data_IF_388991335430
#
_entry.id   IF_388991335430
#
_cell.length_a   1.000
_cell.length_b   1.000
_cell.length_c   1.000
_cell.angle_alpha   90.00
_cell.angle_beta   90.00
_cell.angle_gamma   90.00
#
_symmetry.space_group_name_H-M   'P 1'
#
loop_
_entity.id
_entity.type
_entity.pdbx_description
1 polymer ?
#
# COMPACT_ATOMS: atom_id res chain seq x y z
N UNK A 1 -21.05 0.45 -7.91
CA UNK A 1 -20.58 -0.49 -7.12
C UNK A 1 -21.23 -0.67 -5.70
N UNK A 2 -22.11 -1.24 -5.71
CA UNK A 2 -23.22 -1.84 -4.76
C UNK A 2 -23.67 -3.11 -4.42
N UNK A 3 -23.88 -3.97 -5.94
CA UNK A 3 -24.05 -4.95 -5.53
C UNK A 3 -23.59 -6.10 -4.26
N UNK A 4 -22.52 -6.17 -4.93
CA UNK A 4 -21.71 -6.99 -3.73
C UNK A 4 -21.18 -6.35 -2.57
N UNK A 5 -21.10 -5.54 -2.50
CA UNK A 5 -21.02 -4.90 -1.00
C UNK A 5 -22.36 -5.02 -0.43
N UNK A 6 -23.83 -4.24 -1.20
CA UNK A 6 -24.52 -5.09 -0.54
C UNK A 6 -25.10 -6.59 0.07
N UNK A 7 -24.91 -7.48 -0.98
CA UNK A 7 -24.52 -8.83 -1.09
C UNK A 7 -23.83 -9.75 0.34
N UNK A 8 -22.67 -9.33 0.29
CA UNK A 8 -21.50 -9.55 1.46
C UNK A 8 -21.41 -8.47 2.53
N UNK A 9 -22.86 -7.58 2.34
CA UNK A 9 -22.95 -6.35 3.67
C UNK A 9 -22.64 -7.10 5.70
N UNK A 10 -23.09 -7.95 5.43
CA UNK A 10 -23.07 -8.68 6.74
C UNK A 10 -21.84 -9.43 7.32
N UNK A 11 -20.87 -9.90 6.40
CA UNK A 11 -19.80 -10.48 6.47
C UNK A 11 -18.32 -10.17 5.62
N UNK A 12 -18.99 -8.34 5.26
CA UNK A 12 -17.49 -7.59 4.74
C UNK A 12 -16.82 -7.29 6.07
N UNK A 13 -15.01 -7.18 5.68
CA UNK A 13 -14.19 -6.82 7.12
C UNK A 13 -14.36 -8.15 8.59
N UNK A 14 -15.32 -8.98 8.37
CA UNK A 14 -15.10 -10.17 9.46
C UNK A 14 -14.59 -11.55 8.98
N UNK A 15 -15.28 -11.71 7.66
CA UNK A 15 -14.50 -12.66 7.27
C UNK A 15 -14.54 -13.08 5.81
N UNK A 16 -15.14 -11.58 4.72
CA UNK A 16 -14.63 -11.46 3.31
C UNK A 16 -14.55 -9.93 3.19
N UNK A 17 -13.44 -10.02 2.01
CA UNK A 17 -13.25 -8.71 1.51
C UNK A 17 -13.59 -9.11 0.20
N UNK A 18 -14.33 -8.07 -0.38
CA UNK A 18 -14.41 -7.41 -1.84
C UNK A 18 -13.94 -6.41 -2.36
N UNK A 19 -13.32 -6.42 -3.61
CA UNK A 19 -13.07 -5.51 -4.35
C UNK A 19 -13.80 -5.98 -5.88
N UNK A 20 -14.64 -5.01 -6.51
CA UNK A 20 -15.55 -5.42 -7.57
C UNK A 20 -16.03 -6.30 -7.67
N UNK A 21 -15.46 -7.41 -8.14
CA UNK A 21 -15.89 -8.55 -8.79
C UNK A 21 -15.21 -9.59 -7.95
N UNK A 22 -14.01 -9.28 -7.35
CA UNK A 22 -13.33 -10.58 -6.59
C UNK A 22 -13.73 -10.28 -5.28
N UNK A 23 -13.64 -11.98 -4.38
CA UNK A 23 -14.33 -12.25 -3.70
C UNK A 23 -12.97 -12.79 -2.55
N UNK A 24 -12.70 -12.18 -1.73
CA UNK A 24 -11.84 -12.84 -0.78
C UNK A 24 -12.34 -13.52 0.71
N UNK A 25 -12.14 -14.74 0.77
CA UNK A 25 -12.35 -15.14 1.92
C UNK A 25 -11.38 -15.87 2.83
N UNK A 26 -11.01 -15.71 4.29
CA UNK A 26 -10.44 -15.58 5.12
C UNK A 26 -10.70 -15.73 6.34
N UNK A 27 -10.13 -16.73 7.09
CA UNK A 27 -10.28 -17.87 8.11
C UNK A 27 -9.06 -17.76 8.97
N UNK A 28 -9.02 -18.31 10.46
CA UNK A 28 -8.13 -18.26 11.01
C UNK A 28 -7.90 -20.03 10.90
N UNK A 29 -8.48 -21.07 11.04
CA UNK A 29 -8.42 -22.53 10.75
C UNK A 29 -9.05 -23.22 9.47
N UNK A 30 -8.83 -24.25 8.90
CA UNK A 30 -9.80 -24.99 7.97
C UNK A 30 -10.87 -25.22 8.11
N UNK A 31 -11.52 -25.61 9.97
CA UNK A 31 -12.93 -25.93 10.35
C UNK A 31 -13.66 -24.38 10.07
N UNK A 32 -13.18 -23.31 10.43
CA UNK A 32 -13.87 -21.65 10.42
C UNK A 32 -13.91 -21.76 8.77
N UNK A 33 -12.59 -21.79 7.77
CA UNK A 33 -12.30 -21.41 6.46
C UNK A 33 -14.06 -22.70 5.55
N UNK A 34 -13.84 -23.38 6.13
CA UNK A 34 -15.31 -24.38 5.62
C UNK A 34 -16.37 -24.05 5.64
N UNK A 35 -16.55 -23.60 6.91
CA UNK A 35 -18.01 -22.69 6.78
C UNK A 35 -18.19 -21.64 6.48
N UNK A 36 -17.37 -20.64 6.10
CA UNK A 36 -17.12 -19.62 5.84
C UNK A 36 -17.48 -19.50 4.48
N UNK A 37 -16.84 -20.48 3.35
CA UNK A 37 -16.93 -20.96 2.13
C UNK A 37 -18.37 -21.33 2.14
N UNK A 38 -18.82 -22.50 2.89
CA UNK A 38 -20.33 -22.69 2.92
C UNK A 38 -21.26 -21.41 2.13
N UNK A 39 -20.94 -20.39 3.84
CA UNK A 39 -21.86 -18.99 3.89
C UNK A 39 -21.74 -18.14 3.01
N UNK A 40 -20.95 -18.09 2.09
CA UNK A 40 -20.34 -17.39 0.62
C UNK A 40 -20.96 -17.51 -0.73
N UNK A 41 -20.71 -19.30 -0.69
CA UNK A 41 -21.85 -19.95 -1.54
C UNK A 41 -22.76 -19.52 -2.00
N UNK A 42 -23.62 -20.20 -0.63
CA UNK A 42 -24.72 -20.22 -0.13
C UNK A 42 -25.34 -18.99 -0.65
N UNK A 43 -24.71 -17.76 -0.43
CA UNK A 43 -24.98 -16.16 -0.20
C UNK A 43 -24.86 -16.15 -1.88
N UNK A 44 -24.15 -16.59 -2.82
CA UNK A 44 -24.06 -16.58 -4.28
C UNK A 44 -25.05 -16.94 -5.05
N UNK A 45 -25.48 -18.28 -4.38
CA UNK A 45 -26.59 -19.04 -5.16
C UNK A 45 -27.76 -18.17 -4.84
N UNK A 46 -28.29 -17.90 -3.66
CA UNK A 46 -29.45 -17.11 -3.66
C UNK A 46 -29.72 -15.72 -4.06
N UNK A 47 -28.91 -15.07 -4.58
CA UNK A 47 -28.62 -13.90 -4.81
C UNK A 47 -28.47 -14.35 -6.80
N UNK A 48 -28.35 -15.71 -7.39
CA UNK A 48 -27.77 -16.03 -8.87
C UNK A 48 -26.66 -15.27 -9.13
N UNK A 49 -25.18 -15.07 -8.41
CA UNK A 49 -24.23 -15.09 -8.70
C UNK A 49 -23.33 -16.02 -9.06
N UNK A 50 -22.52 -16.02 -10.25
CA UNK A 50 -21.93 -16.80 -10.38
C UNK A 50 -19.97 -16.84 -10.77
N UNK A 51 -19.55 -17.35 -9.55
CA UNK A 51 -18.24 -17.76 -10.24
C UNK A 51 -17.36 -18.68 -11.16
N UNK A 52 -16.22 -18.07 -12.06
CA UNK A 52 -15.98 -18.81 -12.85
C UNK A 52 -14.83 -19.80 -12.44
N UNK A 53 -15.70 -20.90 -11.92
CA UNK A 53 -14.37 -22.30 -11.95
C UNK A 53 -12.74 -22.30 -12.01
N UNK A 54 -12.58 -22.06 -13.53
CA UNK A 54 -11.15 -21.92 -13.75
C UNK A 54 -10.44 -20.61 -13.16
N UNK A 55 -11.20 -19.80 -12.64
CA UNK A 55 -10.30 -18.34 -11.80
C UNK A 55 -10.75 -18.24 -9.84
N UNK A 56 -11.17 -19.31 -9.93
CA UNK A 56 -11.56 -19.53 -8.67
C UNK A 56 -9.99 -20.04 -7.78
N UNK A 57 -9.45 -19.97 -6.92
CA UNK A 57 -8.34 -20.63 -5.81
C UNK A 57 -9.16 -21.06 -4.59
N UNK A 58 -8.96 -22.43 -4.13
CA UNK A 58 -9.48 -22.77 -2.63
C UNK A 58 -8.59 -23.04 -1.63
N UNK A 59 -8.95 -22.89 -0.46
CA UNK A 59 -8.07 -23.38 0.74
C UNK A 59 -6.18 -23.16 0.58
N UNK A 60 -6.08 -21.93 0.28
CA UNK A 60 -4.71 -21.55 -0.29
C UNK A 60 -3.82 -20.96 0.77
N UNK A 61 -2.77 -21.10 1.26
CA UNK A 61 -2.23 -20.43 2.38
C UNK A 61 -1.34 -18.96 1.89
N UNK A 62 -1.52 -18.50 0.84
CA UNK A 62 -1.01 -17.40 0.08
C UNK A 62 -1.65 -17.12 -1.33
N UNK A 63 -2.41 -16.02 -1.38
CA UNK A 63 -3.10 -15.50 -2.87
C UNK A 63 -2.26 -13.96 -3.10
N UNK A 64 -2.55 -14.28 -4.22
CA UNK A 64 -2.62 -12.96 -5.30
C UNK A 64 -3.60 -12.24 -5.18
N UNK A 65 -3.09 -11.31 -5.00
CA UNK A 65 -4.60 -10.06 -4.97
C UNK A 65 -4.16 -8.51 -5.20
N UNK A 66 -4.76 -8.02 -5.89
CA UNK A 66 -4.65 -6.63 -6.56
C UNK A 66 -2.98 -5.98 -5.88
N UNK A 67 -2.36 -7.10 -6.98
CA UNK A 67 -0.84 -6.74 -6.81
C UNK A 67 -0.07 -7.03 -6.07
N UNK A 68 -0.41 -7.73 -4.74
CA UNK A 68 0.13 -8.24 -3.74
C UNK A 68 0.32 -9.38 -3.27
N UNK A 69 0.90 -9.99 -2.67
CA UNK A 69 0.97 -11.74 -2.03
C UNK A 69 0.20 -11.39 -0.57
N UNK A 70 -0.60 -11.71 -0.19
CA UNK A 70 -1.45 -11.90 0.78
C UNK A 70 -1.16 -13.29 1.86
N UNK A 71 -0.30 -13.40 2.70
CA UNK A 71 -0.54 -14.83 3.36
C UNK A 71 -0.31 -14.53 5.06
N UNK A 72 -0.93 -15.57 5.90
CA UNK A 72 -0.47 -15.72 7.21
C UNK A 72 0.56 -14.73 7.67
N UNK A 73 1.74 -14.24 7.30
CA UNK A 73 3.04 -13.69 7.43
C UNK A 73 2.70 -12.37 7.74
N UNK A 74 2.05 -11.92 6.54
CA UNK A 74 1.64 -10.41 5.89
C UNK A 74 1.75 -10.08 4.35
N UNK A 75 1.72 -8.85 4.10
CA UNK A 75 1.32 -8.45 2.87
C UNK A 75 2.96 -8.25 2.20
N UNK A 76 3.01 -8.71 1.07
CA UNK A 76 4.20 -8.86 0.26
C UNK A 76 4.21 -7.85 -1.06
N UNK A 77 4.81 -7.32 -1.88
CA UNK A 77 4.52 -7.15 -3.28
C UNK A 77 4.98 -8.30 -4.01
N UNK A 78 3.80 -8.61 -4.83
CA UNK A 78 3.75 -9.24 -6.20
C UNK A 78 5.39 -9.66 -6.79
N UNK A 79 5.60 -10.47 -6.79
CA UNK A 79 6.86 -11.78 -7.88
C UNK A 79 7.23 -10.88 -8.95
N UNK A 80 5.98 -11.31 -9.91
CA UNK A 80 5.96 -10.70 -11.09
C UNK A 80 6.29 -8.90 -11.05
N UNK A 81 5.58 -7.95 -9.94
CA UNK A 81 5.74 -6.91 -10.39
C UNK A 81 7.06 -6.06 -9.81
N UNK A 82 8.12 -7.09 -9.18
CA UNK A 82 9.40 -6.93 -8.84
C UNK A 82 10.22 -7.22 -9.95
N UNK A 83 10.21 -8.01 -10.71
CA UNK A 83 10.76 -8.51 -11.69
C UNK A 83 10.48 -7.31 -12.84
N UNK A 84 9.31 -6.86 -12.95
CA UNK A 84 9.03 -5.92 -13.61
C UNK A 84 9.81 -4.29 -13.50
N UNK A 85 9.76 -4.26 -11.96
CA UNK A 85 10.65 -2.96 -11.48
C UNK A 85 12.18 -3.38 -11.72
N UNK A 86 12.77 -4.66 -11.17
CA UNK A 86 13.88 -4.86 -11.78
C UNK A 86 14.38 -4.40 -12.90
N UNK A 87 13.64 -5.12 -13.80
CA UNK A 87 14.16 -5.07 -15.63
C UNK A 87 13.66 -3.62 -16.26
N UNK A 88 12.88 -2.84 -15.51
CA UNK A 88 12.75 -1.61 -15.92
C UNK A 88 14.09 -0.29 -15.98
N UNK A 89 13.93 -0.28 -17.82
CA UNK A 89 15.24 0.52 -18.10
C UNK A 89 15.06 2.05 -17.71
N UNK A 90 16.25 2.64 -17.74
CA UNK A 90 16.49 4.14 -17.06
C UNK A 90 15.53 4.95 -17.97
N UNK A 91 14.55 5.83 -17.44
CA UNK A 91 13.92 6.42 -18.60
C UNK A 91 14.49 7.57 -19.22
N UNK A 92 13.85 7.97 -20.46
CA UNK A 92 14.25 9.04 -21.22
C UNK A 92 13.77 9.85 -21.39
N UNK A 93 12.27 9.82 -20.96
CA UNK A 93 11.33 11.34 -21.10
C UNK A 93 10.00 11.25 -19.88
N UNK A 94 9.61 12.41 -19.60
CA UNK A 94 8.71 12.59 -18.72
C UNK A 94 7.82 11.67 -18.77
N UNK A 95 7.40 11.22 -19.96
CA UNK A 95 6.41 9.93 -20.19
C UNK A 95 6.58 8.58 -19.18
N UNK A 96 7.72 7.99 -19.61
CA UNK A 96 8.32 7.15 -18.92
C UNK A 96 8.36 7.58 -17.46
N UNK A 97 9.51 8.56 -16.82
CA UNK A 97 9.20 8.68 -15.62
C UNK A 97 7.77 8.63 -15.05
N UNK A 98 7.06 9.43 -15.54
CA UNK A 98 5.36 9.12 -15.13
C UNK A 98 4.90 8.01 -15.08
N UNK A 99 5.37 6.94 -15.89
CA UNK A 99 4.61 5.70 -15.93
C UNK A 99 5.34 4.88 -14.73
N UNK A 100 7.11 4.97 -14.50
CA UNK A 100 7.82 4.33 -13.74
C UNK A 100 7.31 4.53 -12.02
N UNK A 101 7.02 6.00 -11.86
CA UNK A 101 6.62 6.65 -10.57
C UNK A 101 5.11 6.62 -10.50
N UNK A 102 4.36 5.96 -11.05
CA UNK A 102 3.15 5.20 -10.98
C UNK A 102 2.92 4.15 -10.46
N UNK A 103 3.77 2.85 -10.69
CA UNK A 103 3.84 1.79 -10.42
C UNK A 103 4.87 1.70 -8.85
N UNK A 104 6.21 2.38 -8.75
CA UNK A 104 6.60 2.74 -7.93
C UNK A 104 6.02 3.25 -6.34
N UNK A 105 4.86 4.13 -7.38
CA UNK A 105 4.06 5.08 -6.25
C UNK A 105 3.39 3.71 -5.85
N UNK A 106 2.50 3.08 -6.29
CA UNK A 106 1.53 2.17 -6.12
C UNK A 106 2.21 1.20 -4.89
N UNK A 107 3.32 1.28 -4.41
CA UNK A 107 4.04 0.03 -4.09
C UNK A 107 5.13 0.89 -2.78
N UNK A 108 4.73 2.46 -2.49
CA UNK A 108 5.03 3.31 -1.75
C UNK A 108 5.19 2.95 -0.48
N UNK A 109 3.92 2.57 0.44
CA UNK A 109 3.92 2.11 1.63
C UNK A 109 4.61 1.05 2.01
N UNK A 110 5.88 0.16 1.28
CA UNK A 110 6.78 -0.19 1.17
C UNK A 110 8.16 0.42 1.56
N UNK A 111 8.25 1.39 1.36
CA UNK A 111 9.61 1.97 1.31
C UNK A 111 9.30 3.14 2.10
N UNK A 112 10.13 2.86 3.51
CA UNK A 112 10.54 4.02 4.06
C UNK A 112 11.65 4.82 3.48
N UNK A 113 11.05 6.59 3.30
CA UNK A 113 11.55 7.45 2.85
C UNK A 113 11.53 8.17 1.78
N UNK A 114 10.21 6.88 0.65
CA UNK A 114 10.02 7.07 -0.13
C UNK A 114 10.38 8.52 -1.28
N UNK A 115 9.20 9.08 -1.20
CA UNK A 115 9.54 10.68 -1.59
C UNK A 115 10.86 11.46 -1.67
N UNK A 116 11.74 10.95 -0.34
CA UNK A 116 13.11 11.48 -0.12
C UNK A 116 13.61 11.20 -1.54
N UNK A 117 13.69 9.60 -1.79
CA UNK A 117 14.87 8.81 -2.64
C UNK A 117 13.96 9.51 -4.36
N UNK A 118 12.61 9.53 -4.37
CA UNK A 118 12.14 9.72 -5.56
C UNK A 118 11.96 11.33 -5.69
N UNK A 119 12.82 12.11 -5.54
CA UNK A 119 13.19 13.48 -4.97
C UNK A 119 13.19 13.79 -6.55
N UNK A 120 14.43 13.75 -7.05
CA UNK A 120 15.19 14.08 -7.94
C UNK A 120 14.04 13.47 -9.34
N UNK A 121 14.15 12.22 -9.41
CA UNK A 121 13.36 11.41 -10.41
C UNK A 121 11.62 12.60 -10.44
N UNK A 122 11.60 12.57 -9.33
CA UNK A 122 9.95 13.62 -9.71
C UNK A 122 10.47 15.01 -10.18
N UNK A 123 11.44 15.27 -9.91
CA UNK A 123 11.47 16.66 -10.69
C UNK A 123 11.50 17.01 -11.83
N UNK A 124 12.21 15.89 -12.44
CA UNK A 124 11.66 15.59 -13.84
C UNK A 124 10.16 15.52 -14.67
N UNK A 125 9.29 15.67 -13.68
CA UNK A 125 7.57 15.63 -14.44
C UNK A 125 6.79 16.80 -14.35
N UNK A 126 7.83 17.95 -13.65
CA UNK A 126 7.12 19.40 -13.69
C UNK A 126 7.00 19.75 -14.61
N UNK A 127 6.34 20.70 -15.25
CA UNK A 127 6.09 21.42 -15.81
C UNK A 127 6.96 22.64 -16.35
N UNK A 128 7.47 22.56 -17.77
CA UNK A 128 8.64 24.09 -18.14
C UNK A 128 10.24 23.10 -17.58
N UNK A 129 10.64 22.12 -16.74
CA UNK A 129 11.57 21.68 -16.38
C UNK A 129 11.97 20.63 -17.75
N UNK A 130 13.55 20.95 -18.41
CA UNK A 130 14.05 20.52 -19.23
C UNK A 130 13.95 19.08 -19.15
N UNK A 131 14.64 18.09 -19.58
CA UNK A 131 14.28 16.49 -19.35
C UNK A 131 15.80 16.45 -19.08
N UNK A 132 16.23 15.99 -18.40
CA UNK A 132 17.67 15.56 -18.40
C UNK A 132 18.31 14.92 -16.98
N UNK A 133 18.41 13.62 -17.70
CA UNK A 133 18.56 12.21 -16.62
C UNK A 133 19.96 12.57 -16.09
N UNK A 134 19.97 13.12 -14.80
CA UNK A 134 21.00 13.43 -14.06
C UNK A 134 21.92 11.86 -13.76
N UNK A 135 23.26 12.24 -12.78
CA UNK A 135 23.19 11.23 -12.03
C UNK A 135 22.74 10.80 -10.52
N UNK A 136 22.22 11.83 -10.15
CA UNK A 136 21.20 12.06 -9.40
C UNK A 136 19.88 11.27 -9.66
N UNK A 137 19.37 11.36 -10.67
CA UNK A 137 18.01 10.75 -11.03
C UNK A 137 18.34 8.97 -11.02
N UNK A 138 19.72 8.81 -11.62
CA UNK A 138 19.55 7.16 -11.53
C UNK A 138 20.61 6.61 -10.38
N UNK A 139 21.49 6.86 -9.62
CA UNK A 139 21.08 6.82 -8.47
C UNK A 139 19.79 7.11 -7.71
N UNK A 140 19.01 7.74 -7.43
CA UNK A 140 17.94 7.63 -6.96
C UNK A 140 16.61 6.61 -7.81
N UNK A 141 16.86 6.16 -9.21
CA UNK A 141 16.43 5.48 -9.95
C UNK A 141 16.69 3.52 -9.12
N UNK A 142 18.15 3.27 -9.15
CA UNK A 142 18.72 2.19 -8.82
C UNK A 142 18.16 1.93 -6.97
N UNK A 143 18.27 2.81 -6.30
CA UNK A 143 18.51 3.04 -4.77
C UNK A 143 16.20 2.85 -4.86
N UNK A 144 15.17 3.18 -5.64
CA UNK A 144 13.94 2.91 -5.36
C UNK A 144 13.67 1.12 -5.76
N UNK A 145 14.39 1.45 -6.74
CA UNK A 145 14.19 -0.37 -7.42
C UNK A 145 15.14 -1.40 -6.16
N UNK A 146 15.93 -1.10 -5.74
CA UNK A 146 16.87 -2.30 -4.82
C UNK A 146 15.58 -2.16 -3.66
N UNK A 147 15.18 -1.09 -2.66
CA UNK A 147 13.85 -0.65 -1.88
C UNK A 147 12.65 -1.46 -1.77
N UNK A 148 12.04 -1.37 -3.35
CA UNK A 148 10.79 -1.93 -3.52
C UNK A 148 11.12 -3.29 -3.95
N UNK A 149 12.41 -3.81 -4.28
CA UNK A 149 12.73 -5.85 -4.24
C UNK A 149 13.08 -6.52 -3.25
N UNK A 150 13.69 -5.39 -2.41
CA UNK A 150 13.99 -5.86 -0.65
C UNK A 150 12.97 -5.32 0.26
N UNK A 151 11.65 -4.94 -0.08
CA UNK A 151 10.73 -4.73 0.67
C UNK A 151 10.12 -5.95 1.91
N UNK A 152 10.32 -4.84 3.03
CA UNK A 152 9.73 -5.71 4.03
C UNK A 152 8.48 -6.73 4.07
N UNK A 153 8.22 -7.25 3.97
CA UNK A 153 6.72 -7.78 4.26
C UNK A 153 5.82 -7.17 5.47
N UNK A 154 4.80 -6.29 5.18
CA UNK A 154 3.99 -5.59 5.59
C UNK A 154 2.93 -6.42 6.58
N UNK A 155 2.75 -5.82 8.06
CA UNK A 155 1.73 -6.95 8.86
C UNK A 155 0.76 -6.78 7.75
N UNK A 156 -0.57 -7.38 8.21
CA UNK A 156 -1.95 -7.42 7.90
C UNK A 156 -2.30 -6.44 9.40
N UNK A 157 -2.96 -5.55 9.00
CA UNK A 157 -3.24 -4.43 10.15
C UNK A 157 -4.61 -5.24 10.71
N UNK A 158 -4.50 -5.31 12.22
CA UNK A 158 -5.59 -5.74 13.19
C UNK A 158 -6.40 -4.82 13.33
N UNK A 159 -7.49 -4.76 13.44
CA UNK A 159 -8.57 -3.85 13.66
C UNK A 159 -9.37 -4.39 15.28
N UNK A 160 -8.65 -4.91 15.78
CA UNK A 160 -8.92 -5.28 17.17
C UNK A 160 -7.56 -4.72 18.13
N UNK A 161 -6.53 -4.25 18.04
CA UNK A 161 -5.35 -3.78 18.44
C UNK A 161 -5.32 -2.25 18.04
N UNK A 162 -4.68 -1.75 19.01
CA UNK A 162 -4.12 -0.49 19.10
C UNK A 162 -3.18 -0.31 18.08
N UNK A 163 -3.05 1.35 17.70
CA UNK A 163 -1.97 1.48 16.35
C UNK A 163 -0.74 2.12 17.15
N UNK A 164 0.15 2.23 16.69
CA UNK A 164 1.42 3.01 16.97
C UNK A 164 1.77 4.07 15.64
N UNK A 165 1.96 5.19 16.00
CA UNK A 165 2.22 6.14 14.89
C UNK A 165 3.43 7.12 15.40
N UNK A 166 4.35 6.45 14.39
CA UNK A 166 5.68 6.75 14.40
C UNK A 166 6.04 8.35 13.50
N UNK A 167 6.24 9.46 14.05
CA UNK A 167 6.19 10.81 12.93
C UNK A 167 7.75 11.36 12.61
N UNK A 168 8.16 11.65 12.29
CA UNK A 168 9.36 12.16 11.83
C UNK A 168 9.60 13.57 10.76
N UNK A 169 9.70 14.51 11.20
CA UNK A 169 10.33 15.43 10.17
C UNK A 169 11.69 16.27 10.44
N UNK A 170 12.22 16.69 9.07
CA UNK A 170 13.51 17.12 8.82
C UNK A 170 13.19 18.45 7.37
N UNK A 171 14.17 18.93 7.81
CA UNK A 171 14.28 20.28 6.25
C UNK A 171 13.69 20.07 5.01
N UNK A 172 14.07 18.93 4.69
CA UNK A 172 13.77 18.17 3.19
C UNK A 172 11.85 17.37 3.13
N UNK A 173 11.72 16.94 4.25
CA UNK A 173 10.02 16.05 4.14
C UNK A 173 9.86 15.96 5.44
N UNK A 174 8.83 14.80 5.49
CA UNK A 174 8.21 14.66 6.33
C UNK A 174 8.03 12.88 6.25
N UNK A 175 8.13 12.24 7.64
CA UNK A 175 8.11 10.47 7.12
C UNK A 175 7.13 10.39 8.23
N UNK A 176 6.61 9.21 8.39
CA UNK A 176 5.58 8.04 9.19
C UNK A 176 5.70 7.18 8.93
N UNK A 177 5.36 6.09 10.00
CA UNK A 177 5.62 4.47 9.89
C UNK A 177 3.87 4.36 10.80
N UNK A 178 3.67 3.59 10.16
CA UNK A 178 2.22 3.09 11.00
C UNK A 178 2.82 1.66 11.34
N UNK A 179 2.95 1.13 12.64
CA UNK A 179 3.13 0.09 13.38
C UNK A 179 1.63 -0.83 14.18
N UNK A 180 1.97 -1.84 14.45
CA UNK A 180 0.77 -2.56 15.52
C UNK A 180 2.14 -3.37 16.01
N UNK A 181 2.29 -3.94 17.14
CA UNK A 181 3.18 -4.87 17.83
C UNK A 181 4.28 -5.24 17.38
N UNK A 182 5.04 -4.40 17.21
CA UNK A 182 6.20 -3.99 16.77
C UNK A 182 6.10 -4.45 14.76
N UNK A 183 5.27 -4.88 14.42
CA UNK A 183 5.55 -5.04 12.97
C UNK A 183 4.99 -3.90 11.87
N UNK A 184 5.23 -3.22 10.82
CA UNK A 184 5.11 -2.56 10.04
C UNK A 184 4.12 -2.77 9.49
N UNK A 185 3.23 -1.68 9.42
CA UNK A 185 2.11 -1.72 8.33
C UNK A 185 2.40 -1.12 7.41
N UNK A 186 2.63 0.42 7.21
CA UNK A 186 2.82 1.06 6.06
C UNK A 186 3.99 2.22 6.41
N UNK A 187 4.62 2.41 5.68
CA UNK A 187 5.78 3.67 5.45
C UNK A 187 4.98 4.81 4.76
N UNK A 188 4.53 6.04 5.01
CA UNK A 188 4.69 7.23 4.60
C UNK A 188 5.64 8.08 4.42
N UNK A 189 5.52 9.08 3.45
CA UNK A 189 6.88 10.30 3.28
C UNK A 189 5.92 11.10 2.38
N UNK A 190 6.56 12.18 2.30
CA UNK A 190 6.34 13.34 1.45
C UNK A 190 7.30 14.47 1.65
N UNK A 191 8.04 15.11 0.31
CA UNK A 191 8.01 16.75 0.59
C UNK A 191 7.82 17.60 1.21
N UNK A 192 8.12 18.51 1.63
CA UNK A 192 7.84 19.33 2.05
C UNK A 192 6.86 20.79 0.89
N UNK A 193 6.10 21.46 0.95
CA UNK A 193 5.22 22.21 0.41
C UNK A 193 6.46 23.60 0.65
N UNK A 194 6.08 24.73 -0.68
CA UNK A 194 6.33 25.62 -0.59
C UNK A 194 6.88 26.54 0.98
N UNK A 195 5.19 26.05 0.97
CA UNK A 195 5.29 27.16 2.62
C UNK A 195 5.72 26.61 3.93
N UNK A 196 5.92 25.43 3.79
CA UNK A 196 6.55 24.59 4.74
C UNK A 196 7.59 24.40 4.96
N UNK A 197 8.69 25.38 3.50
CA UNK A 197 9.79 24.91 3.70
C UNK A 197 10.35 26.02 4.86
N UNK A 198 9.57 27.03 5.29
CA UNK A 198 9.94 28.30 6.22
C UNK A 198 9.28 27.75 7.56
N UNK A 199 8.77 26.78 7.76
CA UNK A 199 8.02 25.66 9.02
C UNK A 199 9.56 26.11 10.25
N UNK A 200 9.46 26.70 11.36
CA UNK A 200 10.09 26.28 12.72
C UNK A 200 9.97 24.73 12.70
N UNK A 201 10.96 23.97 13.26
CA UNK A 201 11.20 22.64 13.45
C UNK A 201 10.00 21.77 13.93
N UNK A 202 9.40 22.61 15.36
CA UNK A 202 8.52 22.31 16.18
C UNK A 202 6.89 22.00 14.81
N UNK A 203 7.11 23.26 14.11
CA UNK A 203 5.81 22.91 13.16
C UNK A 203 5.80 22.01 12.18
N UNK A 204 7.29 21.37 11.74
CA UNK A 204 7.11 20.53 10.94
C UNK A 204 6.83 19.09 11.48
N UNK A 205 7.72 19.08 12.64
CA UNK A 205 6.86 17.47 13.65
C UNK A 205 5.31 17.95 13.57
N UNK A 206 5.00 18.78 14.03
CA UNK A 206 3.32 18.69 13.41
C UNK A 206 2.39 18.63 12.49
N UNK A 207 3.02 19.22 11.37
CA UNK A 207 3.11 18.66 10.13
C UNK A 207 3.00 17.01 9.44
N UNK A 208 3.89 16.56 10.43
CA UNK A 208 4.19 15.29 9.88
C UNK A 208 2.93 14.22 10.42
N UNK A 209 2.43 14.90 11.59
CA UNK A 209 1.62 14.52 12.35
C UNK A 209 0.27 14.24 11.62
N UNK A 210 -0.07 15.80 11.58
CA UNK A 210 -0.93 15.92 10.57
C UNK A 210 -0.86 15.17 9.17
N UNK A 211 -0.26 15.03 8.43
CA UNK A 211 0.31 14.55 7.52
C UNK A 211 -0.35 12.78 7.72
N UNK A 212 0.38 11.76 8.68
CA UNK A 212 -0.32 10.68 8.76
C UNK A 212 -1.27 10.33 9.21
N UNK A 213 -2.41 11.32 10.37
CA UNK A 213 -3.31 11.12 10.84
C UNK A 213 -4.24 11.20 9.39
N UNK A 214 -4.08 12.28 8.42
CA UNK A 214 -4.94 12.34 7.03
C UNK A 214 -4.44 11.05 6.38
N UNK A 215 -3.62 10.37 6.23
CA UNK A 215 -2.89 9.56 5.36
C UNK A 215 -3.87 8.07 5.81
N UNK A 216 -4.08 7.72 7.25
CA UNK A 216 -3.92 6.56 7.97
C UNK A 216 -5.48 6.82 8.74
N UNK A 217 -6.24 7.92 8.84
CA UNK A 217 -7.62 8.19 8.20
C UNK A 217 -8.72 6.96 8.66
N UNK A 218 -8.60 5.95 8.20
CA UNK A 218 -9.47 4.75 7.81
C UNK A 218 -8.96 4.00 8.35
N UNK A 219 -7.53 3.57 9.18
CA UNK A 219 -7.56 3.11 10.40
C UNK A 219 -7.58 3.81 11.94
N UNK A 220 -7.04 4.97 11.96
CA UNK A 220 -6.85 5.37 12.81
C UNK A 220 -8.31 6.39 13.65
N UNK A 221 -9.68 6.47 12.80
CA UNK A 221 -10.86 7.56 12.82
C UNK A 221 -11.02 6.17 14.38
N UNK A 222 -11.80 7.35 15.32
CA UNK A 222 -12.89 6.58 16.56
C UNK A 222 -11.98 5.26 17.51
N UNK A 223 -10.38 5.43 17.13
CA UNK A 223 -9.68 4.66 18.04
C UNK A 223 -8.52 5.25 18.56
N UNK A 224 -7.91 4.45 20.12
CA UNK A 224 -7.13 4.82 20.30
C UNK A 224 -5.35 4.22 19.36
N UNK A 225 -4.76 4.94 19.76
CA UNK A 225 -3.60 4.79 19.01
C UNK A 225 -2.26 5.77 19.73
N UNK A 226 -1.06 5.15 19.67
CA UNK A 226 -0.08 6.18 19.83
C UNK A 226 0.66 6.95 18.98
#
# INVERSE_FOLDING_TARGET
MNLMNGVFRKYLDRFVQVFLDDIIIYSRNEQEHQEHLRIVLQCLREHKLYGKSPKCAFVQNEIQYLGHIISGEGIAVDPGKIEAIMSWPAPKNAKEVRSFMGLAGYYRMFVEGFSQIASPITALQRTGVRFEWTKECEEAFIKLKHRLTSAPILRVPDMDKDFHVCTDASGEGLGAVLMQEGGVIAYASRKLKNHEVNYATHDLELAAVVMALKMWRHYLIGRQFE
#
